data_IF_342568819195
#
_entry.id   IF_342568819195
#
_cell.length_a   1.000
_cell.length_b   1.000
_cell.length_c   1.000
_cell.angle_alpha   90.00
_cell.angle_beta   90.00
_cell.angle_gamma   90.00
#
_symmetry.space_group_name_H-M   'P 1'
#
loop_
_entity.id
_entity.type
_entity.pdbx_description
1 polymer ?
#
# COMPACT_ATOMS: atom_id res chain seq x y z
N UNK A 1 10.14 -16.42 3.68
CA UNK A 1 9.09 -15.48 4.18
C UNK A 1 8.14 -15.08 3.88
N UNK A 2 6.83 -14.69 4.75
CA UNK A 2 5.52 -14.26 3.94
C UNK A 2 5.47 -12.91 4.43
N UNK A 3 5.60 -12.56 3.06
CA UNK A 3 5.28 -11.01 2.79
C UNK A 3 3.93 -10.64 2.36
N UNK A 4 3.06 -9.54 2.65
CA UNK A 4 1.82 -9.00 2.52
C UNK A 4 2.11 -7.78 1.69
N UNK A 5 1.24 -7.27 0.85
CA UNK A 5 0.86 -6.41 -0.05
C UNK A 5 0.03 -5.33 0.61
N UNK A 6 0.21 -4.39 1.23
CA UNK A 6 -0.62 -3.52 1.86
C UNK A 6 -1.81 -3.30 1.44
N UNK A 7 -1.29 -2.57 0.10
CA UNK A 7 -2.53 -2.01 -0.80
C UNK A 7 -3.44 -3.00 -0.82
N UNK A 8 -3.17 -4.24 -1.38
CA UNK A 8 -3.84 -5.59 -1.35
C UNK A 8 -5.09 -5.98 -0.05
N UNK A 9 -4.17 -5.82 1.09
CA UNK A 9 -4.91 -5.79 2.46
C UNK A 9 -5.95 -4.91 2.47
N UNK A 10 -5.76 -3.62 2.36
CA UNK A 10 -6.97 -3.37 2.72
C UNK A 10 -8.01 -2.48 1.72
N UNK A 11 -7.47 -3.30 0.37
CA UNK A 11 -8.53 -2.64 -1.13
C UNK A 11 -8.60 -4.26 -1.47
N UNK A 12 -8.51 -5.67 -0.90
CA UNK A 12 -8.36 -6.68 -1.47
C UNK A 12 -9.56 -7.35 -2.86
N UNK A 13 -10.73 -6.27 -3.09
CA UNK A 13 -11.31 -6.30 -4.44
C UNK A 13 -10.96 -5.74 -5.70
N UNK A 14 -9.73 -4.99 -5.03
CA UNK A 14 -9.24 -4.73 -6.52
C UNK A 14 -7.78 -5.22 -7.02
N UNK A 15 -7.99 -5.37 -8.72
CA UNK A 15 -7.07 -6.58 -9.26
C UNK A 15 -5.90 -5.48 -9.65
N UNK A 16 -4.77 -6.11 -9.57
CA UNK A 16 -3.70 -5.52 -10.06
C UNK A 16 -3.35 -4.39 -11.03
N UNK A 17 -4.15 -4.95 -12.28
CA UNK A 17 -4.30 -4.31 -13.94
C UNK A 17 -5.64 -3.29 -13.43
N UNK A 18 -6.12 -3.22 -12.26
CA UNK A 18 -6.97 -1.72 -12.28
C UNK A 18 -5.97 -0.97 -11.25
N UNK A 19 -5.03 -0.74 -11.32
CA UNK A 19 -4.35 -0.18 -9.85
C UNK A 19 -3.15 0.03 -10.73
N UNK A 20 -2.96 2.03 -10.77
CA UNK A 20 -1.39 2.17 -11.47
C UNK A 20 -0.68 2.89 -10.88
N UNK A 21 0.69 2.95 -10.65
CA UNK A 21 1.36 3.63 -9.52
C UNK A 21 2.75 4.54 -10.81
N UNK A 22 2.65 4.35 -12.10
CA UNK A 22 3.47 4.79 -13.15
C UNK A 22 2.67 5.15 -14.45
N UNK A 23 3.02 6.59 -15.11
CA UNK A 23 2.62 6.71 -16.33
C UNK A 23 2.68 5.60 -17.25
N UNK A 24 2.76 4.83 -17.04
CA UNK A 24 2.74 3.94 -18.06
C UNK A 24 1.81 2.36 -17.70
N UNK A 25 1.20 2.99 -17.12
CA UNK A 25 -0.18 2.12 -16.54
C UNK A 25 -0.05 0.85 -15.30
N UNK A 26 1.25 1.21 -15.14
CA UNK A 26 1.56 -0.31 -14.45
C UNK A 26 1.62 0.00 -13.10
N UNK A 27 1.83 -0.88 -11.95
CA UNK A 27 2.30 -1.01 -10.57
C UNK A 27 3.38 -1.52 -10.70
N UNK A 28 4.01 -0.63 -10.16
CA UNK A 28 5.74 -0.74 -9.16
C UNK A 28 5.83 -0.21 -8.15
N UNK A 29 4.86 0.46 -7.84
CA UNK A 29 5.58 0.76 -6.47
C UNK A 29 4.66 0.22 -5.23
N UNK A 30 5.49 -0.59 -4.09
CA UNK A 30 4.43 -0.71 -3.14
C UNK A 30 5.02 -0.62 -1.58
N UNK A 31 3.91 -1.19 -0.65
CA UNK A 31 4.73 -1.45 0.70
C UNK A 31 4.22 -2.53 0.82
N UNK A 32 5.12 -3.33 0.91
CA UNK A 32 5.10 -4.71 1.66
C UNK A 32 5.31 -4.93 3.23
N UNK A 33 4.49 -5.48 4.12
CA UNK A 33 4.43 -5.88 5.46
C UNK A 33 4.85 -7.45 5.21
N UNK A 34 5.51 -7.33 6.83
CA UNK A 34 5.48 -8.87 7.43
C UNK A 34 4.73 -8.62 8.73
N UNK A 35 3.28 -8.66 9.03
CA UNK A 35 2.48 -8.84 10.19
C UNK A 35 2.76 -9.73 11.17
N UNK A 36 3.55 -9.17 12.58
CA UNK A 36 3.34 -10.40 13.41
C UNK A 36 2.13 -10.45 14.66
N UNK A 37 1.76 -11.20 15.29
CA UNK A 37 0.31 -11.48 16.23
C UNK A 37 0.82 -10.62 16.97
N UNK A 38 2.06 -10.43 17.32
CA UNK A 38 2.21 -9.31 18.23
C UNK A 38 2.93 -7.96 18.14
N UNK A 39 2.78 -7.75 16.91
CA UNK A 39 2.85 -6.10 16.31
C UNK A 39 2.00 -5.19 17.19
N UNK A 40 2.46 -4.10 17.53
CA UNK A 40 2.28 -2.89 18.49
C UNK A 40 1.42 -2.10 17.45
N UNK A 41 1.33 -2.20 16.32
CA UNK A 41 0.57 -1.73 14.73
C UNK A 41 -0.42 -2.28 14.33
N UNK A 42 -1.37 -1.38 13.99
CA UNK A 42 -2.34 -2.20 12.59
C UNK A 42 -1.91 -0.95 11.57
N UNK A 43 -2.27 -1.73 10.08
CA UNK A 43 -2.54 -0.62 8.83
C UNK A 43 -3.75 -0.53 9.07
N UNK A 44 -3.71 0.85 8.99
CA UNK A 44 -5.53 1.63 9.39
C UNK A 44 -5.66 1.67 7.94
N UNK A 45 -4.79 2.25 6.84
CA UNK A 45 -5.34 2.77 5.18
C UNK A 45 -4.12 2.30 4.44
N UNK A 46 -4.49 2.25 3.19
CA UNK A 46 -3.42 2.34 2.32
C UNK A 46 -4.06 2.81 0.90
N UNK A 47 -3.44 3.71 0.49
CA UNK A 47 -4.10 4.16 -0.87
C UNK A 47 -2.61 4.63 -1.93
N UNK A 48 -3.66 5.41 -3.09
CA UNK A 48 -2.29 5.20 -3.99
C UNK A 48 -2.94 7.39 -4.19
N UNK A 49 -1.58 7.84 -3.90
CA UNK A 49 -1.94 9.35 -4.77
C UNK A 49 -1.47 9.78 -5.56
N UNK A 50 -2.03 10.31 -6.56
CA UNK A 50 -2.16 11.26 -8.21
C UNK A 50 -0.50 12.11 -7.46
N UNK A 51 0.97 12.19 -7.72
CA UNK A 51 1.61 12.79 -7.54
C UNK A 51 2.22 13.34 -8.78
N UNK A 52 1.38 13.86 -9.93
CA UNK A 52 1.62 14.41 -11.06
C UNK A 52 0.73 15.88 -11.51
N UNK A 53 1.62 17.06 -11.85
CA UNK A 53 2.67 16.69 -12.60
C UNK A 53 4.32 16.47 -12.02
N UNK A 54 4.15 16.20 -10.60
CA UNK A 54 5.72 16.25 -10.23
C UNK A 54 6.44 15.11 -10.82
N UNK A 55 5.95 13.74 -10.77
CA UNK A 55 6.87 12.96 -11.17
C UNK A 55 5.95 11.71 -12.16
N UNK A 56 6.60 11.06 -12.73
CA UNK A 56 6.25 10.21 -13.73
C UNK A 56 5.12 8.57 -12.66
N UNK A 57 5.74 9.23 -11.45
CA UNK A 57 4.77 7.97 -10.57
C UNK A 57 3.96 8.48 -9.97
N UNK A 58 2.60 7.30 -9.25
CA UNK A 58 2.00 8.14 -8.09
C UNK A 58 2.46 7.71 -6.59
N UNK A 59 2.60 8.51 -5.58
CA UNK A 59 2.49 7.76 -4.38
C UNK A 59 2.17 6.86 -3.59
N UNK A 60 2.92 5.60 -2.89
CA UNK A 60 1.91 4.65 -2.23
C UNK A 60 2.13 5.33 -1.10
N UNK A 61 0.78 5.10 -0.34
CA UNK A 61 0.97 5.54 0.75
C UNK A 61 0.39 4.48 1.82
N UNK A 62 0.63 4.84 3.28
CA UNK A 62 0.26 3.85 4.21
C UNK A 62 -0.26 4.77 5.36
N UNK A 63 -1.24 4.40 6.29
CA UNK A 63 -1.28 4.77 7.57
C UNK A 63 -1.29 3.73 8.19
N UNK A 64 -0.93 3.61 9.90
CA UNK A 64 -0.59 3.28 11.12
C UNK A 64 -0.96 3.48 12.14
N UNK A 65 -1.54 3.07 13.11
CA UNK A 65 -2.25 3.10 14.11
C UNK A 65 -1.70 2.34 15.73
N UNK A 66 -0.86 3.43 16.50
CA UNK A 66 -0.43 2.07 17.47
C UNK A 66 -1.54 1.55 17.98
N UNK A 67 -1.36 -0.02 18.32
CA UNK A 67 -2.47 -0.52 19.00
C UNK A 67 -1.81 -0.20 20.85
N UNK A 68 -3.08 0.22 21.59
CA UNK A 68 -2.66 0.60 22.77
C UNK A 68 -2.88 -0.84 23.61
N UNK A 69 -1.87 -0.80 24.56
CA UNK A 69 -2.23 -2.40 25.62
C UNK A 69 -3.18 -1.92 26.80
#
# INVERSE_FOLDING_TARGET
WKYEDAFKLMNPQLKDEEVVTCAYGTRIDYIYLRPRENDSWKLTKCSIINAQPATDHNAVYAEFETLSE
#
